data_IF_204667724452
#
_entry.id   IF_204667724452
#
_cell.length_a   1.000
_cell.length_b   1.000
_cell.length_c   1.000
_cell.angle_alpha   90.00
_cell.angle_beta   90.00
_cell.angle_gamma   90.00
#
_symmetry.space_group_name_H-M   'P 1'
#
loop_
_entity.id
_entity.type
_entity.pdbx_description
1 polymer ?
#
# COMPACT_ATOMS: atom_id res chain seq x y z
N UNK A 1 18.92 -35.21 2.61
CA UNK A 1 18.61 -34.12 3.09
C UNK A 1 17.21 -34.05 4.32
N UNK A 2 17.43 -33.98 5.41
CA UNK A 2 16.35 -34.22 6.28
C UNK A 2 15.06 -33.31 6.15
N UNK A 3 13.87 -34.70 6.32
CA UNK A 3 12.30 -34.07 5.72
C UNK A 3 11.39 -33.16 6.11
N UNK A 4 12.57 -32.46 7.34
CA UNK A 4 11.86 -31.18 8.09
C UNK A 4 12.47 -30.24 6.65
N UNK A 5 13.57 -29.99 5.76
CA UNK A 5 13.90 -29.08 5.00
C UNK A 5 13.01 -28.79 3.67
N UNK A 6 12.90 -30.23 3.45
CA UNK A 6 11.64 -30.23 2.51
C UNK A 6 10.74 -30.02 2.45
N UNK A 7 9.90 -30.12 3.83
CA UNK A 7 9.00 -28.97 3.99
C UNK A 7 8.23 -27.94 4.20
N UNK A 8 9.69 -27.60 4.19
CA UNK A 8 9.61 -26.30 4.70
C UNK A 8 9.71 -25.42 3.45
N UNK A 9 10.64 -25.68 2.50
CA UNK A 9 10.51 -24.86 0.90
C UNK A 9 9.44 -25.61 0.32
N UNK A 10 9.03 -26.67 0.64
CA UNK A 10 7.06 -26.92 -0.61
C UNK A 10 6.10 -25.79 -0.05
N UNK A 11 5.76 -25.60 1.57
CA UNK A 11 5.28 -24.96 2.29
C UNK A 11 5.01 -23.05 1.75
N UNK A 12 6.73 -22.81 1.75
CA UNK A 12 7.41 -21.65 1.04
C UNK A 12 6.61 -21.31 -0.46
N UNK A 13 6.86 -22.40 -1.18
CA UNK A 13 7.04 -22.40 -2.75
C UNK A 13 5.14 -22.16 -2.75
N UNK A 14 4.67 -23.01 -2.25
CA UNK A 14 3.05 -23.08 -2.38
C UNK A 14 2.57 -21.58 -1.97
N UNK A 15 3.04 -20.89 -0.46
CA UNK A 15 2.94 -19.91 -0.54
C UNK A 15 2.87 -18.58 -1.70
N UNK A 16 4.30 -18.77 -2.28
CA UNK A 16 4.93 -18.59 -3.08
C UNK A 16 3.79 -18.13 -4.46
N UNK A 17 2.98 -19.00 -5.06
CA UNK A 17 2.00 -19.77 -6.07
C UNK A 17 0.75 -19.07 -5.46
N UNK A 18 0.63 -19.06 -4.29
CA UNK A 18 -1.01 -18.73 -3.63
C UNK A 18 -0.81 -17.05 -4.12
N UNK A 19 0.47 -16.36 -3.65
CA UNK A 19 0.65 -15.14 -3.92
C UNK A 19 0.70 -14.79 -5.37
N UNK A 20 1.19 -15.25 -6.35
CA UNK A 20 1.21 -14.92 -7.49
C UNK A 20 -0.15 -15.06 -8.45
N UNK A 21 -1.06 -16.37 -7.92
CA UNK A 21 -2.31 -16.55 -8.13
C UNK A 21 -2.83 -15.63 -8.02
N UNK A 22 -3.35 -15.10 -6.75
CA UNK A 22 -3.88 -14.07 -5.91
C UNK A 22 -3.68 -12.46 -6.80
N UNK A 23 -2.05 -12.38 -7.47
CA UNK A 23 -1.84 -11.62 -8.29
C UNK A 23 -2.37 -11.23 -9.75
N UNK A 24 -2.59 -12.43 -10.64
CA UNK A 24 -3.29 -13.04 -11.82
C UNK A 24 -4.52 -12.37 -11.46
N UNK A 25 -5.13 -12.90 -10.43
CA UNK A 25 -6.55 -12.52 -10.37
C UNK A 25 -6.83 -11.00 -10.17
N UNK A 26 -6.40 -10.14 -9.12
CA UNK A 26 -6.50 -8.96 -9.23
C UNK A 26 -6.11 -8.04 -10.29
N UNK A 27 -5.22 -8.57 -10.82
CA UNK A 27 -4.66 -7.55 -12.16
C UNK A 27 -5.86 -8.08 -13.66
N UNK A 28 -5.89 -9.68 -13.85
CA UNK A 28 -6.88 -9.84 -14.65
C UNK A 28 -8.07 -9.64 -14.39
N UNK A 29 -8.68 -9.10 -13.21
CA UNK A 29 -9.90 -8.23 -12.79
C UNK A 29 -10.02 -6.70 -13.46
N UNK A 30 -9.12 -6.14 -13.08
CA UNK A 30 -8.71 -4.68 -13.84
C UNK A 30 -9.08 -4.81 -15.15
N UNK A 31 -8.27 -5.78 -15.75
CA UNK A 31 -8.32 -5.82 -17.15
C UNK A 31 -9.73 -6.58 -18.04
N UNK A 32 -10.45 -7.31 -17.24
CA UNK A 32 -11.36 -7.99 -17.19
C UNK A 32 -12.30 -6.65 -17.39
N UNK A 33 -12.69 -5.37 -16.59
CA UNK A 33 -13.85 -4.48 -16.51
C UNK A 33 -13.34 -3.22 -17.50
N UNK A 34 -11.94 -3.48 -17.46
CA UNK A 34 -11.34 -2.08 -18.69
C UNK A 34 -11.11 -2.56 -20.15
N UNK A 35 -11.23 -3.66 -20.66
CA UNK A 35 -10.56 -4.13 -21.88
C UNK A 35 -9.18 -3.98 -21.98
N UNK A 36 -8.59 -4.08 -23.27
CA UNK A 36 -7.07 -4.05 -23.66
C UNK A 36 -6.83 -2.69 -24.06
N UNK A 37 -7.87 -2.63 -24.76
CA UNK A 37 -7.29 -1.19 -25.67
C UNK A 37 -7.60 -0.19 -24.66
N UNK A 38 -8.38 -0.37 -23.19
CA UNK A 38 -7.77 1.37 -22.11
C UNK A 38 -6.12 1.24 -22.15
N UNK A 39 -5.70 0.40 -22.44
CA UNK A 39 -3.96 -0.03 -22.39
C UNK A 39 -3.07 0.81 -23.13
N UNK A 40 -3.79 0.58 -24.61
CA UNK A 40 -2.92 0.93 -25.67
C UNK A 40 -3.87 3.17 -25.22
N UNK A 41 -4.43 3.01 -25.33
CA UNK A 41 -5.47 4.36 -25.07
C UNK A 41 -5.51 5.22 -23.88
N UNK A 42 -5.68 4.89 -23.08
CA UNK A 42 -5.36 5.82 -21.61
C UNK A 42 -4.38 5.21 -20.85
N UNK A 43 -4.12 4.51 -21.14
CA UNK A 43 -2.34 3.91 -20.45
C UNK A 43 -1.34 4.56 -20.58
N UNK A 44 -1.49 4.24 -21.62
CA UNK A 44 0.00 4.83 -22.72
C UNK A 44 0.07 6.19 -22.94
N UNK A 45 -1.34 6.86 -23.34
CA UNK A 45 -1.11 8.29 -23.56
C UNK A 45 -0.27 8.95 -22.32
N UNK A 46 -0.82 8.70 -21.15
CA UNK A 46 -0.63 9.40 -19.84
C UNK A 46 0.94 8.56 -19.42
N UNK A 47 1.32 7.45 -19.69
CA UNK A 47 2.77 7.11 -19.69
C UNK A 47 3.60 8.05 -20.71
N UNK A 48 3.42 8.63 -21.67
CA UNK A 48 3.95 8.85 -22.82
C UNK A 48 3.98 10.65 -22.11
N UNK A 49 2.82 11.28 -21.79
CA UNK A 49 2.66 12.24 -21.06
C UNK A 49 3.54 12.43 -19.82
N UNK A 50 3.51 11.61 -19.33
CA UNK A 50 4.50 11.70 -17.98
C UNK A 50 6.20 11.72 -18.75
N UNK A 51 6.63 11.08 -19.67
CA UNK A 51 8.05 11.03 -20.15
C UNK A 51 8.32 12.22 -20.79
N UNK A 52 7.38 12.98 -21.38
CA UNK A 52 7.31 13.96 -22.14
C UNK A 52 7.52 15.32 -21.74
N UNK A 53 7.17 15.36 -20.31
CA UNK A 53 7.15 16.63 -19.14
C UNK A 53 5.77 16.88 -19.23
N UNK A 54 4.61 16.89 -20.22
CA UNK A 54 3.62 16.95 -19.99
C UNK A 54 2.00 16.43 -19.27
N UNK A 55 2.78 15.68 -18.30
CA UNK A 55 1.40 15.53 -17.64
C UNK A 55 0.41 16.06 -16.12
N UNK A 56 1.34 17.45 -16.06
CA UNK A 56 0.30 18.13 -15.09
C UNK A 56 0.40 17.24 -14.02
N UNK A 57 -0.20 18.62 -12.68
CA UNK A 57 -0.07 18.19 -11.43
C UNK A 57 -0.99 17.46 -11.23
N UNK A 58 -0.74 15.89 -10.32
CA UNK A 58 0.37 15.83 -9.57
C UNK A 58 0.97 14.59 -10.41
N UNK A 59 0.29 14.54 -11.66
CA UNK A 59 1.39 13.01 -12.29
C UNK A 59 2.54 13.15 -12.77
N UNK A 60 2.73 14.89 -13.04
CA UNK A 60 4.07 14.91 -13.59
C UNK A 60 5.49 14.52 -12.67
N UNK A 61 4.81 14.70 -11.57
CA UNK A 61 5.98 14.75 -10.13
C UNK A 61 6.30 12.74 -9.99
N UNK A 62 5.30 12.26 -10.28
CA UNK A 62 5.56 10.35 -10.14
C UNK A 62 6.22 10.00 -11.10
N UNK A 63 7.29 10.08 -11.07
CA UNK A 63 8.46 9.71 -12.05
C UNK A 63 8.66 8.13 -12.01
N UNK A 64 8.82 7.88 -10.77
CA UNK A 64 9.62 6.22 -10.43
C UNK A 64 9.06 5.27 -11.42
N UNK A 65 7.68 4.99 -11.25
CA UNK A 65 7.00 4.17 -11.42
C UNK A 65 7.14 4.30 -13.60
N UNK A 66 6.85 5.38 -13.92
CA UNK A 66 7.00 5.69 -15.11
C UNK A 66 8.64 5.30 -15.64
N UNK A 67 9.86 5.82 -15.58
CA UNK A 67 11.04 5.10 -15.67
C UNK A 67 11.06 3.88 -15.68
N UNK A 68 10.21 3.28 -14.54
CA UNK A 68 11.10 1.69 -14.66
C UNK A 68 10.51 1.17 -15.94
N UNK A 69 8.56 0.93 -16.32
CA UNK A 69 7.70 1.23 -17.91
C UNK A 69 8.72 1.51 -18.37
N UNK A 70 9.03 2.71 -19.00
CA UNK A 70 9.99 2.99 -19.79
C UNK A 70 10.93 2.24 -20.09
N UNK A 71 11.81 2.01 -18.77
CA UNK A 71 13.11 0.79 -19.15
C UNK A 71 12.81 -0.40 -20.22
N UNK A 72 11.88 -1.17 -19.40
CA UNK A 72 11.39 -2.29 -19.51
C UNK A 72 10.74 -2.28 -20.52
N UNK A 73 10.13 -1.07 -21.14
CA UNK A 73 9.71 -1.62 -22.86
C UNK A 73 10.80 -1.00 -24.03
N UNK A 74 11.58 -0.09 -23.59
CA UNK A 74 12.93 0.13 -24.17
C UNK A 74 13.37 -1.47 -24.57
N UNK A 75 13.67 -2.25 -23.55
CA UNK A 75 14.59 -3.76 -23.50
C UNK A 75 13.66 -4.29 -23.98
N UNK A 76 12.34 -4.84 -23.76
CA UNK A 76 11.18 -5.67 -24.72
C UNK A 76 11.46 -5.21 -26.28
N UNK A 77 11.42 -4.00 -26.64
CA UNK A 77 11.94 -3.40 -27.89
C UNK A 77 12.53 -3.68 -28.26
N UNK A 78 13.75 -3.88 -27.63
CA UNK A 78 14.98 -3.90 -28.75
C UNK A 78 15.26 -5.65 -28.71
N UNK A 79 14.91 -6.68 -27.86
CA UNK A 79 14.14 -8.33 -28.22
C UNK A 79 13.08 -8.30 -28.99
N UNK A 80 12.61 -7.58 -29.91
CA UNK A 80 11.66 -7.79 -30.98
C UNK A 80 10.26 -8.57 -30.47
N UNK A 81 10.00 -7.79 -29.79
CA UNK A 81 8.62 -8.38 -28.51
C UNK A 81 7.79 -7.54 -29.22
N UNK A 82 6.35 -7.98 -29.95
CA UNK A 82 5.50 -7.02 -30.63
C UNK A 82 4.77 -6.82 -29.30
N UNK A 83 3.90 -5.40 -29.42
CA UNK A 83 3.15 -4.88 -28.53
C UNK A 83 4.12 -4.53 -27.01
N UNK A 84 5.00 -4.18 -26.84
CA UNK A 84 6.27 -4.75 -25.31
C UNK A 84 5.31 -3.57 -24.67
N UNK A 85 4.71 -2.90 -24.35
CA UNK A 85 4.02 -1.75 -23.01
C UNK A 85 2.91 -2.74 -22.53
N UNK A 86 1.82 -3.64 -23.50
CA UNK A 86 0.99 -4.29 -22.68
C UNK A 86 1.34 -5.28 -22.23
N UNK A 87 2.39 -6.12 -22.68
CA UNK A 87 3.22 -7.03 -21.85
C UNK A 87 3.82 -6.18 -20.47
N UNK A 88 4.55 -5.41 -20.40
CA UNK A 88 5.13 -4.62 -19.70
C UNK A 88 3.69 -4.28 -18.48
N UNK A 89 2.95 -3.63 -19.27
CA UNK A 89 2.10 -2.86 -17.98
C UNK A 89 1.58 -4.50 -17.51
N UNK A 90 0.92 -5.58 -17.50
CA UNK A 90 0.25 -6.55 -17.08
C UNK A 90 1.44 -7.18 -16.15
N UNK A 91 3.06 -7.60 -16.97
CA UNK A 91 3.46 -7.80 -16.09
C UNK A 91 4.15 -7.56 -15.12
N UNK A 92 4.59 -6.27 -14.90
CA UNK A 92 4.89 -5.43 -14.33
C UNK A 92 3.46 -5.14 -12.70
N UNK A 93 2.50 -5.64 -13.10
CA UNK A 93 1.28 -4.89 -12.34
C UNK A 93 1.20 -6.89 -11.42
N UNK A 94 1.52 -7.84 -12.35
CA UNK A 94 2.13 -9.36 -11.11
C UNK A 94 2.63 -8.86 -10.06
N UNK A 95 4.17 -8.49 -10.97
CA UNK A 95 4.96 -8.42 -10.02
C UNK A 95 4.91 -7.23 -8.95
N UNK A 96 4.25 -6.63 -8.69
CA UNK A 96 4.17 -5.38 -8.04
C UNK A 96 2.85 -6.23 -7.10
N UNK A 97 1.66 -7.01 -7.50
CA UNK A 97 0.74 -7.68 -6.39
C UNK A 97 1.16 -8.63 -5.87
N UNK A 98 2.23 -9.76 -6.48
CA UNK A 98 3.09 -10.68 -5.76
C UNK A 98 3.50 -10.10 -4.54
N UNK A 99 4.82 -8.69 -5.14
CA UNK A 99 5.62 -8.39 -3.91
C UNK A 99 4.71 -7.60 -3.13
N UNK A 100 3.78 -6.95 -3.02
CA UNK A 100 2.67 -6.71 -2.14
C UNK A 100 2.47 -7.65 -0.99
N UNK A 101 1.81 -8.75 -1.64
CA UNK A 101 1.21 -9.69 -1.08
C UNK A 101 2.40 -10.39 0.36
N UNK A 102 3.71 -10.43 -0.81
CA UNK A 102 4.60 -11.21 -0.06
C UNK A 102 5.09 -10.44 1.23
N UNK A 103 5.13 -8.57 1.25
CA UNK A 103 5.28 -7.65 2.14
C UNK A 103 5.10 -7.60 3.47
N UNK A 104 3.18 -7.81 2.77
CA UNK A 104 2.46 -7.67 3.66
C UNK A 104 2.48 -8.76 4.56
N UNK A 105 2.44 -10.12 3.98
CA UNK A 105 2.97 -11.41 4.88
C UNK A 105 3.80 -11.21 6.02
N UNK A 106 4.89 -11.03 5.36
CA UNK A 106 6.22 -10.56 6.33
C UNK A 106 5.55 -9.64 7.24
N UNK A 107 5.61 -8.62 6.84
CA UNK A 107 5.03 -7.48 7.92
C UNK A 107 3.38 -7.71 8.84
N UNK A 108 2.48 -8.35 8.66
CA UNK A 108 1.68 -9.26 9.33
C UNK A 108 2.73 -10.38 10.35
N UNK A 109 3.14 -11.36 9.86
CA UNK A 109 3.66 -11.98 11.08
C UNK A 109 4.90 -11.23 11.68
N UNK A 110 5.48 -10.32 11.24
CA UNK A 110 6.09 -9.70 12.14
C UNK A 110 5.37 -8.42 13.29
N UNK A 111 4.29 -8.56 13.04
CA UNK A 111 3.11 -7.83 14.17
C UNK A 111 2.67 -8.74 14.92
N UNK A 112 2.84 -10.07 15.12
CA UNK A 112 2.64 -11.23 16.20
C UNK A 112 0.98 -11.84 15.66
N UNK A 113 0.50 -11.88 13.75
CA UNK A 113 -0.68 -12.22 13.63
C UNK A 113 -0.15 -13.81 13.02
N UNK A 114 -0.60 -14.74 13.49
CA UNK A 114 -0.48 -16.27 13.43
C UNK A 114 -0.53 -16.35 11.68
N UNK A 115 -0.02 -17.64 11.16
CA UNK A 115 0.16 -17.82 9.74
C UNK A 115 -0.97 -17.80 9.03
N UNK A 116 -2.37 -18.50 9.58
CA UNK A 116 -3.54 -18.55 8.82
C UNK A 116 -4.18 -17.39 9.13
N UNK A 117 -4.09 -16.50 10.17
CA UNK A 117 -4.89 -15.09 9.79
C UNK A 117 -3.75 -13.84 9.06
N UNK A 118 -2.71 -14.33 9.05
CA UNK A 118 -2.06 -13.43 7.92
C UNK A 118 -2.57 -13.92 6.36
N UNK A 119 -2.82 -15.17 6.15
CA UNK A 119 -3.04 -15.92 4.77
C UNK A 119 -4.59 -15.01 4.52
N UNK A 120 -5.40 -14.85 5.67
CA UNK A 120 -6.72 -14.21 5.68
C UNK A 120 -6.96 -13.03 5.66
N UNK A 121 -5.54 -12.81 6.02
CA UNK A 121 -5.81 -10.76 5.80
C UNK A 121 -4.85 -10.80 4.23
N UNK A 122 -3.95 -11.63 3.69
CA UNK A 122 -3.68 -11.49 2.09
C UNK A 122 -5.21 -11.76 1.23
N UNK A 123 -5.64 -12.21 1.56
CA UNK A 123 -6.91 -12.56 0.47
C UNK A 123 -8.09 -11.68 0.85
N UNK A 124 -8.32 -11.04 2.18
CA UNK A 124 -8.93 -9.77 2.02
C UNK A 124 -8.13 -8.73 1.40
N UNK A 125 -6.69 -8.59 1.57
CA UNK A 125 -5.96 -7.17 0.50
C UNK A 125 -6.57 -7.75 -0.49
N UNK A 126 -6.09 -9.03 -1.40
CA UNK A 126 -6.27 -9.45 -3.01
C UNK A 126 -7.94 -8.72 -3.11
N UNK A 127 -8.70 -9.15 -2.20
CA UNK A 127 -10.58 -8.18 -2.07
C UNK A 127 -9.96 -7.12 -2.50
N UNK A 128 -9.49 -6.53 -2.00
CA UNK A 128 -9.72 -4.48 -1.37
C UNK A 128 -8.95 -4.29 -2.99
N UNK A 129 -7.89 -4.99 -3.43
CA UNK A 129 -7.03 -4.65 -4.67
C UNK A 129 -7.68 -4.59 -5.58
N UNK A 130 -8.73 -5.98 -5.63
CA UNK A 130 -9.26 -6.36 -6.78
C UNK A 130 -10.93 -5.56 -7.52
N UNK A 131 -11.65 -5.28 -6.12
CA UNK A 131 -12.62 -3.71 -6.16
C UNK A 131 -11.86 -2.33 -6.81
N UNK A 132 -10.55 -2.03 -6.52
CA UNK A 132 -9.95 -0.58 -6.39
C UNK A 132 -10.03 -0.19 -7.87
N UNK A 133 -10.57 -0.76 -8.61
CA UNK A 133 -10.16 -0.14 -10.33
C UNK A 133 -11.56 0.99 -10.43
N UNK A 134 -12.19 1.45 -9.86
CA UNK A 134 -13.31 2.36 -10.32
C UNK A 134 -12.27 3.75 -10.52
N UNK A 135 -12.50 4.28 -12.08
CA UNK A 135 -11.77 5.18 -12.60
C UNK A 135 -10.45 5.21 -12.43
N UNK A 136 -9.90 3.86 -12.36
CA UNK A 136 -8.28 3.57 -12.33
C UNK A 136 -7.93 3.20 -13.22
N UNK A 137 -6.63 3.61 -14.14
CA UNK A 137 -6.09 2.89 -14.53
C UNK A 137 -4.61 1.50 -13.88
N UNK A 138 -4.19 1.39 -14.62
CA UNK A 138 -2.98 0.45 -14.09
C UNK A 138 -2.55 1.00 -12.31
N UNK A 139 -1.78 2.21 -11.74
CA UNK A 139 -1.74 3.04 -11.08
C UNK A 139 -0.77 2.27 -10.87
N UNK A 140 0.06 1.98 -11.37
CA UNK A 140 1.51 1.43 -10.69
C UNK A 140 1.97 2.73 -9.28
N UNK A 141 1.97 4.00 -9.81
CA UNK A 141 2.40 4.56 -8.66
C UNK A 141 1.44 4.61 -7.04
N UNK A 142 0.28 3.92 -7.51
CA UNK A 142 -0.12 3.76 -6.11
C UNK A 142 0.11 2.68 -5.57
N UNK A 143 0.23 1.69 -5.99
CA UNK A 143 0.47 0.12 -5.60
C UNK A 143 1.89 0.00 -4.92
N UNK A 144 2.76 1.08 -5.78
CA UNK A 144 4.52 1.18 -5.35
C UNK A 144 4.23 1.54 -3.64
N UNK A 145 3.50 2.77 -3.77
CA UNK A 145 2.93 3.31 -2.36
C UNK A 145 2.67 2.09 -1.23
N UNK A 146 1.64 1.17 -1.75
CA UNK A 146 1.46 0.51 -0.57
C UNK A 146 3.08 -0.65 -0.43
N UNK A 147 3.87 -0.86 -1.21
CA UNK A 147 5.08 -1.63 -1.49
C UNK A 147 6.03 -0.70 0.04
N UNK A 148 5.80 0.77 -0.22
CA UNK A 148 7.09 1.61 0.36
C UNK A 148 6.40 1.82 1.61
N UNK A 149 5.22 1.80 2.09
CA UNK A 149 4.39 1.34 3.22
C UNK A 149 4.86 0.84 4.16
N UNK A 150 4.31 -0.80 3.20
CA UNK A 150 4.43 -2.06 4.08
C UNK A 150 6.24 -2.23 4.60
N UNK A 151 6.96 -2.12 3.62
CA UNK A 151 8.46 -2.55 3.91
C UNK A 151 8.46 -1.21 4.91
N UNK A 152 8.17 -0.04 4.79
CA UNK A 152 9.00 1.26 6.01
C UNK A 152 8.37 0.35 7.98
N UNK A 153 6.40 -0.02 7.33
CA UNK A 153 5.88 -0.58 8.53
C UNK A 153 7.23 -1.84 9.41
N UNK A 154 7.66 -2.77 8.04
CA UNK A 154 8.23 -3.98 8.54
C UNK A 154 9.70 -3.15 9.09
N UNK A 155 10.56 -2.63 8.59
CA UNK A 155 11.41 -1.79 8.77
C UNK A 155 11.36 -1.27 10.44
N UNK A 156 10.08 -0.62 10.58
CA UNK A 156 10.21 -0.01 11.73
C UNK A 156 10.15 -0.91 13.12
N UNK A 157 8.89 -1.93 12.73
CA UNK A 157 8.35 -3.11 13.48
C UNK A 157 9.58 -4.08 13.63
N UNK A 158 10.72 -3.84 13.00
CA UNK A 158 12.02 -4.76 13.03
C UNK A 158 13.27 -4.29 13.67
N UNK A 159 12.91 -2.80 13.92
CA UNK A 159 14.07 -2.02 14.69
C UNK A 159 15.18 -1.93 13.99
N UNK A 160 14.96 -1.87 12.53
CA UNK A 160 16.03 -1.86 11.25
C UNK A 160 15.50 -0.30 11.02
N UNK A 161 15.44 1.20 11.44
CA UNK A 161 15.70 1.81 11.16
C UNK A 161 16.11 2.76 9.35
N UNK A 162 17.61 2.05 9.24
CA UNK A 162 18.70 2.32 8.30
C UNK A 162 17.93 1.99 6.91
N UNK A 163 16.85 1.18 6.85
CA UNK A 163 15.98 1.09 5.41
C UNK A 163 14.77 2.17 5.24
N UNK A 164 15.02 3.44 6.16
CA UNK A 164 13.81 4.50 6.04
C UNK A 164 14.41 5.11 5.16
N UNK A 165 15.59 5.78 5.32
CA UNK A 165 16.25 6.78 4.35
C UNK A 165 15.96 6.23 2.71
N UNK A 166 16.66 5.26 2.32
CA UNK A 166 16.45 4.87 0.75
C UNK A 166 14.64 4.52 0.46
N UNK A 167 13.73 3.77 1.28
CA UNK A 167 12.61 3.83 1.34
C UNK A 167 12.00 4.97 1.01
N UNK A 168 12.26 5.98 1.55
CA UNK A 168 11.16 7.26 1.51
C UNK A 168 12.33 7.69 0.33
N UNK A 169 13.46 7.79 -0.19
CA UNK A 169 14.14 8.09 -1.11
C UNK A 169 12.87 7.82 -2.16
N UNK A 170 13.07 6.65 -2.63
CA UNK A 170 12.09 5.94 -3.43
C UNK A 170 10.52 6.32 -3.67
N UNK A 171 10.08 6.34 -2.02
CA UNK A 171 8.61 6.69 -2.25
C UNK A 171 8.46 8.00 -2.66
N UNK A 172 9.18 8.81 -2.55
CA UNK A 172 9.06 9.98 -2.54
C UNK A 172 9.25 10.55 -4.37
N UNK A 173 10.26 9.68 -5.08
CA UNK A 173 9.62 9.68 -6.42
C UNK A 173 8.55 8.85 -7.23
N UNK A 174 7.96 8.70 -6.01
CA UNK A 174 6.64 7.56 -6.94
C UNK A 174 5.22 8.40 -6.04
N UNK A 175 4.89 8.85 -5.28
CA UNK A 175 3.97 10.03 -4.63
C UNK A 175 4.58 10.69 -3.99
N UNK A 176 3.52 12.08 -3.70
CA UNK A 176 3.88 13.03 -2.24
C UNK A 176 3.38 12.53 -1.13
N UNK A 177 2.34 11.48 -1.07
CA UNK A 177 2.01 10.80 0.33
C UNK A 177 2.78 10.33 0.70
N UNK A 178 3.90 9.85 0.21
CA UNK A 178 4.76 9.33 1.03
C UNK A 178 5.73 9.91 2.22
N UNK A 179 5.32 11.03 2.56
CA UNK A 179 6.03 12.34 3.16
C UNK A 179 5.45 12.14 4.70
N UNK A 180 4.65 10.86 5.15
CA UNK A 180 4.38 9.92 6.27
C UNK A 180 5.64 9.00 7.02
N UNK A 181 5.82 8.31 6.28
CA UNK A 181 6.80 7.90 6.52
C UNK A 181 7.81 7.92 6.64
N UNK A 182 8.80 9.02 6.69
CA UNK A 182 9.52 9.85 8.04
C UNK A 182 9.04 9.75 9.20
N UNK A 183 7.87 10.51 9.27
CA UNK A 183 7.18 10.48 10.55
C UNK A 183 6.96 9.57 11.49
N UNK A 184 6.66 8.02 10.85
CA UNK A 184 6.18 6.87 11.28
C UNK A 184 7.22 6.41 11.71
N UNK A 185 8.48 6.70 11.36
CA UNK A 185 9.89 6.53 12.18
C UNK A 185 10.11 6.76 12.96
N UNK A 186 9.93 8.71 13.49
CA UNK A 186 10.27 9.21 14.27
C UNK A 186 9.40 9.31 14.94
N UNK A 187 7.69 8.82 15.11
CA UNK A 187 6.84 8.67 16.11
C UNK A 187 7.05 7.30 16.41
N UNK A 188 7.64 6.13 15.92
CA UNK A 188 7.61 5.09 16.50
C UNK A 188 8.59 4.82 17.38
N UNK A 189 9.88 5.72 17.58
CA UNK A 189 11.18 5.99 17.74
C UNK A 189 11.09 6.63 19.27
N UNK A 190 9.98 7.62 19.16
CA UNK A 190 9.66 8.04 20.24
C UNK A 190 8.99 7.43 21.27
N UNK A 191 8.15 6.54 21.13
CA UNK A 191 6.81 5.99 21.95
C UNK A 191 6.72 5.00 21.92
N UNK A 192 7.51 3.85 21.10
CA UNK A 192 7.45 2.49 20.88
C UNK A 192 9.41 1.81 20.90
N UNK A 193 10.27 2.62 20.64
CA UNK A 193 11.45 2.07 20.49
C UNK A 193 12.00 1.77 22.12
N UNK A 194 13.07 0.81 21.99
CA UNK A 194 13.79 0.53 23.47
C UNK A 194 14.90 2.13 23.63
N UNK A 195 15.33 2.79 24.99
CA UNK A 195 15.55 3.94 25.18
C UNK A 195 17.01 4.11 24.49
N UNK A 196 17.78 2.82 24.24
CA UNK A 196 18.95 2.57 23.55
C UNK A 196 18.98 2.77 21.63
N UNK A 197 17.70 2.44 21.26
CA UNK A 197 17.57 3.29 19.94
C UNK A 197 17.00 4.19 19.65
N UNK A 198 16.40 4.85 20.57
CA UNK A 198 15.49 5.72 20.20
C UNK A 198 16.33 7.12 19.29
N UNK A 199 17.07 7.88 20.09
CA UNK A 199 18.24 9.04 19.30
C UNK A 199 18.10 8.47 17.92
N UNK A 200 19.27 7.46 18.03
CA UNK A 200 19.47 7.06 16.45
C UNK A 200 18.60 7.00 15.57
N UNK A 201 17.44 6.43 15.91
CA UNK A 201 16.12 5.98 15.07
C UNK A 201 15.29 7.44 15.13
N UNK A 202 15.17 8.66 15.62
CA UNK A 202 14.62 10.21 15.77
C UNK A 202 15.67 10.48 14.34
N UNK A 203 17.10 10.51 14.56
CA UNK A 203 18.18 11.20 13.55
C UNK A 203 18.00 10.25 12.51
N UNK A 204 17.50 9.14 12.47
CA UNK A 204 17.50 8.26 10.97
C UNK A 204 16.11 8.91 10.33
N UNK A 205 14.80 9.43 10.99
CA UNK A 205 13.84 9.80 10.75
C UNK A 205 13.82 11.39 10.07
N UNK A 206 14.60 12.06 10.77
CA UNK A 206 15.00 13.51 10.10
C UNK A 206 15.77 13.86 8.98
N UNK A 207 16.88 12.88 9.12
CA UNK A 207 17.22 12.30 8.07
C UNK A 207 16.73 11.81 6.72
N UNK A 208 15.60 11.03 6.93
CA UNK A 208 14.63 10.62 6.00
C UNK A 208 13.32 11.78 5.84
N UNK A 209 13.38 12.71 6.82
CA UNK A 209 12.54 14.16 6.21
C UNK A 209 13.29 15.25 5.66
N UNK A 210 14.42 15.56 5.43
CA UNK A 210 15.54 16.22 4.82
C UNK A 210 15.37 15.55 2.90
N UNK A 211 15.15 14.09 3.31
CA UNK A 211 15.66 13.35 1.78
C UNK A 211 13.97 13.63 1.04
N UNK A 212 13.33 13.68 2.00
CA UNK A 212 11.41 13.34 1.29
C UNK A 212 11.68 14.74 0.79
N UNK A 213 12.01 15.63 1.71
CA UNK A 213 11.61 17.79 1.25
C UNK A 213 12.83 17.35 0.13
N UNK A 214 13.72 17.25 0.02
CA UNK A 214 14.87 17.94 -0.98
C UNK A 214 14.65 16.91 -2.33
N UNK A 215 13.96 15.69 -2.54
CA UNK A 215 13.26 14.82 -3.46
C UNK A 215 12.24 15.62 -3.74
N UNK A 216 11.37 15.99 -2.88
CA UNK A 216 9.78 16.56 -3.65
C UNK A 216 9.96 17.69 -4.28
N UNK A 217 10.70 18.60 -3.67
CA UNK A 217 11.47 20.05 -3.67
C UNK A 217 12.44 19.87 -5.69
N UNK A 218 12.86 19.28 -5.49
CA UNK A 218 14.19 19.07 -6.66
C UNK A 218 13.12 18.56 -8.04
N UNK A 219 12.06 17.59 -8.12
CA UNK A 219 10.99 17.25 -8.47
C UNK A 219 10.49 18.00 -9.55
N UNK A 220 10.07 19.40 -8.32
CA UNK A 220 9.62 20.71 -9.06
C UNK A 220 10.11 21.95 -9.44
N UNK A 221 11.36 21.50 -9.17
CA UNK A 221 12.49 22.78 -9.88
C UNK A 221 12.83 22.01 -11.56
N UNK A 222 13.40 20.80 -11.14
CA UNK A 222 12.86 20.03 -12.41
C UNK A 222 12.12 19.95 -13.83
N UNK A 223 10.50 19.79 -13.07
CA UNK A 223 9.78 19.98 -14.08
C UNK A 223 8.98 21.31 -14.43
N UNK A 224 9.61 22.29 -13.09
CA UNK A 224 8.69 23.46 -13.53
C UNK A 224 7.30 23.26 -12.87
N UNK A 225 6.35 24.22 -12.45
CA UNK A 225 5.03 24.62 -11.59
C UNK A 225 4.23 23.76 -13.32
N UNK A 226 3.29 23.10 -12.45
CA UNK A 226 3.06 22.03 -13.32
C UNK A 226 1.19 22.30 -13.22
N UNK A 227 0.30 22.78 -14.35
CA UNK A 227 -1.29 23.16 -13.78
C UNK A 227 -1.97 21.35 -13.22
N UNK A 228 -2.68 22.03 -12.51
CA UNK A 228 -2.75 21.28 -11.00
C UNK A 228 -4.44 20.59 -12.44
N UNK A 229 -4.48 19.32 -12.27
CA UNK A 229 -6.03 18.60 -12.89
C UNK A 229 -6.46 18.36 -11.77
N UNK A 230 -7.32 18.43 -12.08
CA UNK A 230 -8.96 18.77 -11.05
C UNK A 230 -9.88 17.75 -11.41
N UNK A 231 -9.87 16.65 -10.51
CA UNK A 231 -10.88 15.63 -11.04
C UNK A 231 -12.13 15.86 -10.79
N UNK A 232 -12.52 15.39 -12.40
CA UNK A 232 -13.71 15.64 -12.60
C UNK A 232 -14.20 17.55 -12.55
N UNK A 233 -13.71 18.67 -12.96
CA UNK A 233 -13.14 19.59 -12.52
C UNK A 233 -13.55 20.40 -11.10
N UNK A 234 -13.81 19.40 -10.57
CA UNK A 234 -13.54 19.92 -8.89
C UNK A 234 -12.21 20.26 -8.49
N UNK A 235 -12.12 21.38 -7.71
CA UNK A 235 -11.01 21.96 -7.47
C UNK A 235 -10.72 21.46 -5.59
N UNK A 236 -9.62 21.78 -5.24
CA UNK A 236 -9.64 20.77 -3.47
C UNK A 236 -9.92 21.85 -2.96
N UNK A 237 -10.65 21.32 -1.47
CA UNK A 237 -11.16 22.19 -0.73
C UNK A 237 -12.67 21.30 -0.50
N UNK A 238 -13.88 22.47 -0.23
CA UNK A 238 -15.63 22.01 -0.06
C UNK A 238 -16.17 21.89 -1.31
N UNK A 239 -15.45 22.19 -2.55
CA UNK A 239 -15.90 21.70 -3.45
C UNK A 239 -16.01 20.12 -3.69
N UNK A 240 -15.02 19.49 -3.67
CA UNK A 240 -14.50 17.87 -3.68
C UNK A 240 -15.15 17.09 -2.35
N UNK A 241 -15.21 18.07 -1.33
CA UNK A 241 -15.44 17.49 -0.19
C UNK A 241 -17.20 17.00 -0.40
N UNK A 242 -18.04 17.83 -0.59
CA UNK A 242 -19.29 17.89 -1.15
C UNK A 242 -19.63 16.95 -2.18
N UNK A 243 -18.78 17.25 -3.22
CA UNK A 243 -18.45 15.62 -4.55
C UNK A 243 -18.33 14.31 -3.42
N UNK A 244 -17.49 14.06 -3.21
CA UNK A 244 -17.29 13.04 -1.98
C UNK A 244 -17.89 12.68 -1.90
N UNK A 245 -18.87 13.36 -0.72
CA UNK A 245 -19.92 13.02 0.76
C UNK A 245 -20.97 12.60 -0.23
N UNK A 246 -21.68 13.43 -1.12
CA UNK A 246 -22.96 13.08 -1.68
C UNK A 246 -23.49 12.33 -2.85
N UNK A 247 -22.32 11.72 -3.57
CA UNK A 247 -22.24 11.29 -4.63
C UNK A 247 -22.32 9.22 -4.08
N UNK A 248 -23.72 8.89 -4.56
CA UNK A 248 -23.66 7.01 -4.22
C UNK A 248 -21.92 6.86 -4.18
N UNK A 249 -22.00 6.49 -5.82
CA UNK A 249 -20.59 6.21 -6.08
C UNK A 249 -19.28 5.96 -5.42
N UNK A 250 -19.41 6.88 -4.12
CA UNK A 250 -18.37 6.88 -3.17
C UNK A 250 -18.32 5.41 -2.43
N UNK A 251 -19.81 5.40 -1.53
CA UNK A 251 -20.06 4.90 -0.88
C UNK A 251 -20.21 3.48 -1.12
N UNK A 252 -20.42 3.17 -2.14
CA UNK A 252 -20.21 1.82 -2.76
C UNK A 252 -19.04 1.29 -2.95
N UNK A 253 -18.19 2.55 -3.45
CA UNK A 253 -16.72 1.74 -4.13
C UNK A 253 -16.35 1.35 -2.29
N UNK A 254 -16.44 2.43 -1.18
CA UNK A 254 -15.73 2.65 0.15
C UNK A 254 -16.06 1.06 0.19
N UNK A 255 -17.43 0.62 0.68
CA UNK A 255 -18.49 -0.91 0.96
C UNK A 255 -17.62 -1.74 0.42
N UNK A 256 -16.69 -1.99 -1.32
CA UNK A 256 -17.02 -2.59 -2.07
C UNK A 256 -15.41 -2.95 -1.90
N UNK A 257 -14.58 -2.43 -1.34
CA UNK A 257 -12.87 -2.10 -1.25
C UNK A 257 -12.34 -2.68 -0.29
N UNK A 258 -12.38 -1.46 0.76
CA UNK A 258 -11.85 -1.71 2.15
C UNK A 258 -13.51 -2.41 3.12
N UNK A 259 -14.53 -2.82 2.51
CA UNK A 259 -15.49 -3.09 3.31
C UNK A 259 -15.63 -2.85 4.83
N UNK A 260 -16.16 -3.70 5.67
CA UNK A 260 -16.19 -4.05 6.96
C UNK A 260 -15.15 -3.47 7.73
N UNK A 261 -14.15 -3.98 7.42
CA UNK A 261 -12.67 -3.98 8.17
C UNK A 261 -11.94 -3.16 8.89
N UNK A 262 -12.38 -2.00 8.15
CA UNK A 262 -11.61 -0.72 9.17
C UNK A 262 -12.99 -0.65 10.26
N UNK A 263 -14.06 -0.72 10.72
CA UNK A 263 -15.23 -0.86 11.46
C UNK A 263 -14.36 -1.31 12.37
N UNK A 264 -14.48 -2.95 12.04
CA UNK A 264 -13.80 -4.15 12.63
C UNK A 264 -12.57 -4.08 13.24
N UNK A 265 -11.67 -3.69 12.45
CA UNK A 265 -10.42 -3.16 13.40
C UNK A 265 -10.41 -2.26 14.13
N UNK A 266 -11.33 -0.95 14.46
CA UNK A 266 -11.18 0.13 15.26
C UNK A 266 -12.00 -0.62 16.13
N UNK A 267 -12.83 -1.18 16.29
CA UNK A 267 -13.76 -2.38 17.63
C UNK A 267 -12.69 -2.69 18.39
N UNK A 268 -11.05 -3.42 17.83
CA UNK A 268 -9.97 -3.83 18.29
C UNK A 268 -8.70 -3.25 18.99
N UNK A 269 -8.93 -1.43 18.54
CA UNK A 269 -8.34 -0.91 18.96
C UNK A 269 -7.48 -1.13 20.50
N UNK A 270 -8.56 -1.14 21.60
CA UNK A 270 -7.41 -1.81 22.56
C UNK A 270 -6.47 -2.22 22.70
N UNK A 271 -6.89 -3.75 21.82
CA UNK A 271 -6.13 -4.98 21.75
C UNK A 271 -4.82 -4.71 20.73
N UNK A 272 -4.87 -3.34 20.26
CA UNK A 272 -3.42 -3.56 18.96
C UNK A 272 -2.45 -3.17 19.92
N UNK A 273 -1.42 -3.48 19.15
CA UNK A 273 0.13 -3.37 19.36
C UNK A 273 0.79 -1.86 19.49
N UNK A 274 1.36 -1.38 20.35
CA UNK A 274 1.63 0.31 20.20
C UNK A 274 2.38 0.99 18.70
N UNK A 275 2.92 -0.11 17.71
CA UNK A 275 3.32 0.02 16.17
C UNK A 275 2.24 0.61 15.81
N UNK A 276 1.05 -0.47 15.96
CA UNK A 276 0.08 -0.01 14.93
C UNK A 276 -0.81 1.24 15.22
N UNK A 277 -0.79 1.50 17.07
CA UNK A 277 -1.98 2.62 17.33
C UNK A 277 -0.85 4.08 16.61
N UNK A 278 0.63 3.28 16.82
CA UNK A 278 1.54 5.03 16.06
C UNK A 278 0.99 5.09 14.72
N UNK A 279 1.17 4.03 13.71
CA UNK A 279 0.98 4.06 12.30
C UNK A 279 -0.40 4.78 12.01
N UNK A 280 -1.59 4.19 12.73
CA UNK A 280 -2.63 4.43 12.76
C UNK A 280 -2.70 6.75 12.76
N UNK A 281 -2.15 6.71 14.27
CA UNK A 281 -2.43 8.65 14.65
C UNK A 281 -1.29 9.39 13.56
N UNK A 282 -0.14 8.51 13.05
CA UNK A 282 0.70 9.13 12.03
C UNK A 282 0.16 9.08 10.62
N UNK A 283 -0.71 7.99 10.05
CA UNK A 283 -1.11 7.59 8.30
C UNK A 283 -2.45 8.38 8.33
N UNK A 284 -3.58 7.59 8.93
CA UNK A 284 -4.97 7.47 8.79
C UNK A 284 -5.63 8.90 9.30
N UNK A 285 -5.83 9.51 9.93
CA UNK A 285 -6.10 10.54 10.08
C UNK A 285 -6.17 11.55 9.20
N UNK A 286 -4.90 11.86 8.89
CA UNK A 286 -4.05 12.80 7.92
C UNK A 286 -4.36 12.49 6.32
N UNK A 287 -4.79 11.28 6.19
CA UNK A 287 -4.48 10.24 4.96
C UNK A 287 -5.97 10.71 4.63
N UNK A 288 -7.19 10.47 5.55
CA UNK A 288 -8.31 10.41 5.46
C UNK A 288 -9.17 11.72 4.80
N UNK A 289 -8.45 12.74 5.99
CA UNK A 289 -8.53 14.10 5.64
C UNK A 289 -8.70 15.22 4.16
N UNK A 290 -7.22 14.40 3.91
CA UNK A 290 -6.51 15.11 2.71
C UNK A 290 -7.13 14.19 1.20
N UNK A 291 -7.64 13.00 1.71
CA UNK A 291 -8.09 12.29 0.17
C UNK A 291 -9.77 13.22 0.63
N UNK A 292 -10.28 13.40 1.17
CA UNK A 292 -11.63 13.74 1.39
C UNK A 292 -11.86 14.97 1.00
N UNK A 293 -10.99 15.94 0.86
CA UNK A 293 -10.53 17.43 0.39
C UNK A 293 -9.69 17.49 -0.93
N UNK A 294 -8.87 16.29 -1.29
CA UNK A 294 -8.25 16.89 -2.05
C UNK A 294 -8.07 15.73 -3.33
N UNK A 295 -9.34 14.44 -3.50
CA UNK A 295 -8.99 13.56 -4.12
C UNK A 295 -10.31 13.00 -4.22
N UNK A 296 -10.80 12.03 -5.32
CA UNK A 296 -12.06 11.44 -5.20
C UNK A 296 -12.18 10.14 -4.56
N UNK A 297 -12.98 9.91 -3.44
CA UNK A 297 -13.04 8.69 -2.24
C UNK A 297 -13.67 8.00 -3.25
N UNK A 298 -14.04 7.90 -4.31
CA UNK A 298 -14.76 6.37 -5.28
C UNK A 298 -13.49 5.93 -5.62
N UNK A 299 -12.13 7.00 -5.89
CA UNK A 299 -11.10 6.29 -6.38
C UNK A 299 -10.41 5.14 -4.94
N UNK A 300 -10.87 4.28 -4.58
CA UNK A 300 -10.85 3.72 -3.51
C UNK A 300 -9.71 2.97 -3.32
N UNK A 301 -8.75 3.29 -4.73
CA UNK A 301 -7.43 2.52 -4.72
C UNK A 301 -6.46 2.97 -3.65
N UNK A 302 -6.65 4.55 -3.53
CA UNK A 302 -5.99 5.76 -2.44
C UNK A 302 -6.26 5.02 -0.85
N UNK A 303 -7.28 4.48 -0.83
CA UNK A 303 -7.18 3.57 0.75
C UNK A 303 -6.64 2.59 0.83
N UNK A 304 -5.77 1.98 0.15
CA UNK A 304 -5.44 0.99 0.27
C UNK A 304 -3.85 0.68 1.42
N UNK A 305 -2.99 1.63 1.35
CA UNK A 305 -2.11 2.35 2.17
C UNK A 305 -2.54 2.24 3.64
N UNK A 306 -3.80 3.09 4.23
CA UNK A 306 -4.32 2.33 5.22
C UNK A 306 -5.20 1.20 5.66
N UNK A 307 -5.41 0.48 4.47
CA UNK A 307 -6.35 -0.52 4.96
C UNK A 307 -5.09 -2.05 5.15
N UNK A 308 -3.80 -1.97 4.17
CA UNK A 308 -3.00 -3.18 4.59
C UNK A 308 -2.46 -2.99 5.74
N UNK A 309 -1.79 -1.65 5.67
CA UNK A 309 -1.53 -0.92 7.28
C UNK A 309 -1.74 -1.02 8.42
N UNK A 310 -2.69 -0.91 8.55
CA UNK A 310 -3.65 -0.57 9.99
C UNK A 310 -4.78 -1.51 9.66
N UNK A 311 -5.54 -0.95 8.90
CA UNK A 311 -6.60 -1.95 9.02
C UNK A 311 -7.03 -3.34 9.37
N UNK A 312 -6.53 -3.88 8.20
CA UNK A 312 -6.74 -5.72 7.92
C UNK A 312 -5.58 -5.72 9.19
N UNK A 313 -4.30 -5.24 9.62
CA UNK A 313 -3.62 -5.88 10.73
C UNK A 313 -3.90 -5.79 12.05
N UNK A 314 -5.26 -4.71 12.62
CA UNK A 314 -5.61 -4.59 13.62
C UNK A 314 -7.04 -5.44 13.81
N UNK A 315 -7.88 -5.47 12.19
CA UNK A 315 -9.00 -6.53 12.56
C UNK A 315 -8.49 -7.96 12.71
N UNK A 316 -7.22 -8.60 12.23
CA UNK A 316 -6.83 -9.83 12.43
C UNK A 316 -6.56 -10.01 13.89
N UNK A 317 -5.41 -8.77 14.38
CA UNK A 317 -5.25 -9.22 16.07
C UNK A 317 -6.57 -9.29 16.94
N UNK A 318 -7.47 -8.52 16.78
CA UNK A 318 -8.74 -8.02 17.58
C UNK A 318 -9.55 -9.85 17.28
N UNK A 319 -9.25 -10.62 16.10
CA UNK A 319 -10.12 -12.52 15.75
C UNK A 319 -9.06 -12.98 16.82
N UNK A 320 -7.90 -12.62 16.98
CA UNK A 320 -6.86 -14.15 17.22
C UNK A 320 -6.89 -13.74 19.04
N UNK A 321 -7.20 -12.59 19.23
CA UNK A 321 -6.62 -12.86 20.88
C UNK A 321 -8.19 -13.19 20.80
N UNK A 322 -9.49 -12.61 20.66
CA UNK A 322 -10.69 -13.38 21.17
C UNK A 322 -11.07 -14.98 21.10
N UNK A 323 -10.06 -14.75 20.25
CA UNK A 323 -10.16 -16.67 20.30
C UNK A 323 -9.59 -17.05 21.20
N UNK A 324 -8.31 -16.63 21.09
CA UNK A 324 -7.66 -17.40 22.52
C UNK A 324 -7.68 -16.97 24.19
N UNK A 325 -8.57 -15.86 23.97
CA UNK A 325 -9.64 -15.94 25.60
C UNK A 325 -10.90 -16.78 25.35
N UNK A 326 -11.00 -17.04 23.94
CA UNK A 326 -12.67 -17.72 24.98
C UNK A 326 -12.06 -19.07 24.89
N UNK A 327 -11.01 -20.08 24.17
CA UNK A 327 -10.22 -21.29 24.39
C UNK A 327 -9.92 -21.20 26.33
N UNK A 328 -9.09 -19.98 26.99
CA UNK A 328 -8.32 -19.96 28.10
C UNK A 328 -9.92 -20.33 28.94
N UNK A 329 -10.66 -19.38 28.59
CA UNK A 329 -12.34 -19.63 29.27
C UNK A 329 -13.06 -21.38 29.73
N UNK A 330 -13.00 -21.80 28.47
CA UNK A 330 -13.39 -23.40 28.04
C UNK A 330 -12.95 -24.64 28.99
N UNK A 331 -10.90 -23.79 29.21
CA UNK A 331 -9.97 -25.04 30.22
C UNK A 331 -10.53 -24.74 31.57
N UNK A 332 -10.80 -23.85 31.75
CA UNK A 332 -10.92 -23.38 33.42
C UNK A 332 -11.84 -23.72 33.81
N UNK A 333 -12.83 -23.62 32.76
CA UNK A 333 -14.49 -24.31 33.36
C UNK A 333 -14.60 -25.83 33.42
N UNK A 334 -13.66 -26.93 32.56
CA UNK A 334 -13.59 -28.44 32.71
C UNK A 334 -12.98 -28.80 33.75
N UNK A 335 -11.26 -28.10 33.98
CA UNK A 335 -10.37 -28.40 35.33
C UNK A 335 -11.28 -28.00 36.96
N UNK A 336 -12.58 -27.23 36.53
CA UNK A 336 -13.12 -27.08 37.96
C UNK A 336 -13.74 -28.24 37.80
N UNK A 337 -14.65 -29.60 36.75
CA UNK A 337 -15.36 -30.34 37.32
C UNK A 337 -14.57 -31.82 37.10
N UNK A 338 -13.35 -31.75 37.34
CA UNK A 338 -12.07 -32.92 37.78
C UNK A 338 -11.74 -32.75 39.41
#
# INVERSE_FOLDING_TARGET
MNGRSAFYYLSSLLVGLIFFLLAIFTTDSYILVRGLGYLDTYQLERHINIIEGKAGNPWQYRVLSAYIVEGLIKLLQALGVPSPHVLVFIGLRYIQDSTIFFVAYLYYQKSGISFYSSMIGIMILAWSMSYSHYDSDLQFNTFFDVIFYLLAGLSIISQKPLFIPPITFFAALNRETSGFIPFMCIFAALFVYPKKLRARSVIIGIISVFIYTLTFFSLRIAYGEQFLITPYGNYPGLPILRYNVFRAITWWQLLATPGVIPFISLLGYSKWNDYLRVFFWVVVPIWFVIHLVAAVMAETRLFLVPQALVFIPGSLILIQQSHSEYFSVIRRSSADLD
#
